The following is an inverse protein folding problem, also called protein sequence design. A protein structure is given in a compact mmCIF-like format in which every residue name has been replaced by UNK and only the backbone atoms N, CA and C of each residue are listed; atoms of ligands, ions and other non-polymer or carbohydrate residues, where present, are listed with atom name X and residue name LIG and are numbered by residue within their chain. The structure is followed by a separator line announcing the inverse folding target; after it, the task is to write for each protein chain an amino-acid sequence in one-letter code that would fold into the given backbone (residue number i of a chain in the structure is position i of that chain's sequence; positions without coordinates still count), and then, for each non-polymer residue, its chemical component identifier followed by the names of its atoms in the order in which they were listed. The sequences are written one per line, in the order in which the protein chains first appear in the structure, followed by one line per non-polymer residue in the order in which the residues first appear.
data_IF_447309453292
#
_entry.id   IF_447309453292
#
_cell.length_a   1.000
_cell.length_b   1.000
_cell.length_c   1.000
_cell.angle_alpha   90.00
_cell.angle_beta   90.00
_cell.angle_gamma   90.00
#
_symmetry.space_group_name_H-M   'P 1'
#
loop_
_entity.id
_entity.type
_entity.pdbx_description
1 polymer ?
#
# COMPACT_ATOMS: atom_id res chain seq x y z
N UNK A 1 -10.10 -26.35 -12.69
CA UNK A 1 -10.14 -25.23 -11.49
C UNK A 1 -10.74 -24.26 -13.18
N UNK A 2 -11.78 -23.48 -12.82
CA UNK A 2 -12.67 -22.69 -13.53
C UNK A 2 -11.47 -21.14 -13.32
N UNK A 3 -12.16 -19.98 -14.46
CA UNK A 3 -11.86 -18.87 -14.20
C UNK A 3 -12.09 -18.27 -13.41
N UNK A 4 -13.10 -18.23 -12.62
CA UNK A 4 -14.12 -17.50 -11.64
C UNK A 4 -13.06 -18.40 -10.36
N UNK A 5 -12.62 -19.70 -9.96
CA UNK A 5 -11.87 -20.05 -8.67
C UNK A 5 -10.29 -19.35 -9.17
N UNK A 6 -10.15 -19.24 -10.12
CA UNK A 6 -8.68 -18.48 -10.09
C UNK A 6 -8.25 -17.42 -10.20
N UNK A 7 -9.66 -16.63 -10.42
CA UNK A 7 -9.58 -14.93 -10.35
C UNK A 7 -9.67 -14.77 -8.25
N UNK A 8 -10.52 -15.82 -8.03
CA UNK A 8 -10.90 -15.65 -6.41
C UNK A 8 -9.42 -15.93 -5.56
N UNK A 9 -8.72 -17.27 -6.27
CA UNK A 9 -7.61 -17.50 -5.96
C UNK A 9 -6.45 -16.07 -5.48
N UNK A 10 -6.64 -15.88 -6.77
CA UNK A 10 -5.93 -14.52 -7.23
C UNK A 10 -6.06 -13.26 -5.84
N UNK A 11 -6.91 -12.66 -5.56
CA UNK A 11 -7.53 -12.04 -5.17
C UNK A 11 -7.09 -11.79 -3.52
N UNK A 12 -7.75 -13.61 -3.03
CA UNK A 12 -7.08 -13.81 -1.84
C UNK A 12 -5.58 -13.53 -1.45
N UNK A 13 -4.62 -14.06 -2.29
CA UNK A 13 -3.44 -13.77 -2.32
C UNK A 13 -3.34 -12.46 -2.20
N UNK A 14 -3.93 -11.71 -2.86
CA UNK A 14 -2.96 -9.97 -3.03
C UNK A 14 -3.70 -9.79 -1.96
N UNK A 15 -5.00 -9.61 -1.08
CA UNK A 15 -5.43 -9.27 -0.13
C UNK A 15 -4.16 -9.79 1.19
N UNK A 16 -3.62 -10.74 0.88
CA UNK A 16 -2.99 -11.36 2.08
C UNK A 16 -1.23 -10.46 2.22
N UNK A 17 -1.12 -10.46 0.89
CA UNK A 17 0.26 -9.56 0.62
C UNK A 17 0.31 -8.19 1.03
N UNK A 18 -0.78 -7.71 1.19
CA UNK A 18 -0.90 -6.31 1.71
C UNK A 18 -0.78 -5.87 2.99
N UNK A 19 -1.88 -7.29 3.55
CA UNK A 19 -1.90 -7.57 5.33
C UNK A 19 -0.69 -7.62 5.68
N UNK A 20 0.08 -8.55 4.92
CA UNK A 20 1.25 -8.89 5.15
C UNK A 20 3.03 -8.28 5.45
N UNK A 21 2.31 -7.49 3.82
CA UNK A 21 3.67 -5.61 4.35
C UNK A 21 3.80 -4.79 4.78
N UNK A 22 2.66 -4.85 5.79
CA UNK A 22 2.54 -3.61 6.55
C UNK A 22 3.36 -4.04 7.87
N UNK A 23 4.59 -2.79 7.98
CA UNK A 23 5.22 -2.78 8.64
C UNK A 23 6.70 -3.46 8.03
N UNK A 24 5.75 -4.32 6.67
CA UNK A 24 7.64 -4.32 5.85
C UNK A 24 7.76 -4.11 4.37
N UNK A 25 7.51 -2.81 4.70
CA UNK A 25 7.17 -2.11 3.27
C UNK A 25 8.38 -2.00 2.17
N UNK A 26 9.75 -2.53 2.88
CA UNK A 26 10.80 -2.39 2.30
C UNK A 26 11.15 -3.70 1.44
N UNK A 27 10.39 -4.63 1.74
CA UNK A 27 10.60 -6.46 1.04
C UNK A 27 9.22 -6.26 0.32
N UNK A 28 8.18 -5.93 0.76
CA UNK A 28 6.75 -5.72 -0.51
C UNK A 28 7.03 -5.36 -2.13
N UNK A 29 6.35 -6.34 -2.70
CA UNK A 29 6.41 -6.07 -4.33
C UNK A 29 5.83 -4.23 -4.27
N UNK A 30 6.20 -4.17 -5.81
CA UNK A 30 5.90 -2.36 -6.35
C UNK A 30 4.45 -2.63 -6.24
N UNK A 31 3.64 -3.55 -6.58
CA UNK A 31 1.73 -3.74 -6.82
C UNK A 31 1.95 -3.83 -5.23
N UNK A 32 2.00 -4.71 -4.60
CA UNK A 32 1.96 -4.36 -2.80
C UNK A 32 2.00 -3.09 -2.51
N UNK A 33 2.84 -2.44 -2.03
CA UNK A 33 3.27 -1.35 -2.40
C UNK A 33 1.76 0.51 -2.82
N UNK A 34 2.04 -0.09 -3.74
CA UNK A 34 0.85 1.01 -4.51
C UNK A 34 -0.67 0.22 -4.27
N UNK A 35 -1.03 -0.84 -3.93
CA UNK A 35 -2.04 -1.45 -3.16
C UNK A 35 -2.55 -1.01 -1.94
N UNK A 36 -0.95 -0.97 -1.38
CA UNK A 36 -1.26 -0.18 0.57
C UNK A 36 -1.01 1.17 0.44
N UNK A 37 -0.46 2.05 -0.39
CA UNK A 37 -0.85 3.54 -0.78
C UNK A 37 -2.35 3.55 -0.79
N UNK A 38 -2.66 3.21 -2.17
CA UNK A 38 -3.73 3.60 -2.68
C UNK A 38 -5.20 3.20 -1.07
N UNK A 39 -5.08 2.06 -1.04
CA UNK A 39 -5.60 2.17 0.55
C UNK A 39 -5.99 3.39 1.36
N UNK A 40 -4.23 3.61 1.60
CA UNK A 40 -4.38 4.98 3.15
C UNK A 40 -4.65 5.98 2.20
N UNK A 41 -4.48 6.07 1.15
CA UNK A 41 -5.41 7.42 0.28
C UNK A 41 -6.87 7.47 0.60
N UNK A 42 -7.58 6.35 0.01
CA UNK A 42 -9.07 5.82 0.25
C UNK A 42 -9.28 6.36 1.63
N UNK A 43 -8.48 5.85 2.87
CA UNK A 43 -9.27 6.03 4.08
C UNK A 43 -9.08 7.58 4.34
N UNK A 44 -7.59 8.39 3.83
CA UNK A 44 -7.50 9.60 3.85
C UNK A 44 -8.37 10.66 3.29
N UNK A 45 -9.45 10.27 2.15
CA UNK A 45 -10.28 10.78 1.55
C UNK A 45 -11.64 10.33 1.95
N UNK A 46 -11.54 9.58 2.74
CA UNK A 46 -12.87 9.23 3.32
C UNK A 46 -13.17 9.98 5.08
N UNK A 47 -14.19 11.14 4.81
CA UNK A 47 -14.64 11.56 5.83
C UNK A 47 -15.33 10.76 7.25
N UNK A 48 -15.41 9.76 7.12
CA UNK A 48 -16.29 9.08 7.82
C UNK A 48 -14.88 8.27 8.95
N UNK A 49 -14.17 8.23 8.40
CA UNK A 49 -12.88 7.44 8.54
C UNK A 49 -11.88 7.93 9.55
N UNK A 50 -12.65 9.44 10.03
CA UNK A 50 -11.31 10.26 10.56
C UNK A 50 -10.36 9.85 11.67
N UNK A 51 -11.15 8.47 12.67
CA UNK A 51 -10.33 8.14 13.35
C UNK A 51 -8.96 6.83 12.73
N UNK A 52 -9.26 6.60 11.46
CA UNK A 52 -7.99 6.30 11.14
C UNK A 52 -6.93 7.19 10.16
N UNK A 53 -6.78 8.48 9.84
CA UNK A 53 -6.81 9.18 9.20
C UNK A 53 -5.23 9.27 9.93
N UNK A 54 -4.91 9.29 11.49
CA UNK A 54 -3.33 8.75 11.51
C UNK A 54 -2.59 8.25 11.53
N UNK A 55 -3.19 6.87 11.12
CA UNK A 55 -2.48 5.74 11.13
C UNK A 55 -2.59 5.57 9.44
N UNK A 56 -3.11 6.09 8.88
CA UNK A 56 -3.12 6.17 7.19
C UNK A 56 -2.00 6.70 6.66
N UNK A 57 -1.88 8.32 7.61
CA UNK A 57 -1.13 9.07 6.85
C UNK A 57 0.60 8.10 7.04
N UNK A 58 0.67 7.76 8.77
CA UNK A 58 1.94 6.74 8.88
C UNK A 58 2.14 5.98 8.35
N UNK A 59 0.99 4.68 7.51
CA UNK A 59 1.24 4.16 6.81
C UNK A 59 1.66 4.50 5.58
N UNK A 60 1.41 5.78 4.58
CA UNK A 60 1.61 5.93 3.23
C UNK A 60 2.71 6.47 3.54
N UNK A 61 3.33 7.49 4.63
CA UNK A 61 4.45 7.83 4.80
C UNK A 61 5.22 6.49 4.61
N UNK A 62 5.54 4.96 5.56
CA UNK A 62 6.48 4.07 5.53
C UNK A 62 6.35 3.69 3.88
N UNK A 63 5.40 3.50 3.28
CA UNK A 63 4.91 3.03 1.94
C UNK A 63 6.07 4.44 0.65
N UNK A 64 5.92 5.87 0.88
CA UNK A 64 6.42 6.36 0.20
C UNK A 64 8.03 6.40 0.65
N UNK A 65 8.22 6.51 1.82
CA UNK A 65 9.46 6.03 1.86
C UNK A 65 10.15 5.02 1.27
N UNK A 66 10.17 3.75 1.31
CA UNK A 66 10.05 2.27 0.65
C UNK A 66 10.11 2.66 -0.70
N UNK A 67 9.25 3.66 -1.62
CA UNK A 67 9.25 3.40 -3.11
C UNK A 67 10.43 4.67 -3.07
N UNK A 68 11.04 5.54 -2.75
CA UNK A 68 11.53 7.04 -2.87
C UNK A 68 13.05 6.08 -2.90
N UNK A 69 13.60 5.12 -1.39
CA UNK A 69 14.46 4.66 -1.35
C UNK A 69 14.87 3.64 -2.44
N UNK A 70 13.75 2.71 -2.85
CA UNK A 70 14.03 1.37 -3.89
C UNK A 70 14.61 1.94 -5.44
N UNK A 71 13.89 2.91 -5.97
CA UNK A 71 13.57 4.00 -6.85
C UNK A 71 14.87 5.24 -7.24
N UNK A 72 15.35 5.42 -6.14
CA UNK A 72 15.66 6.69 -6.27
C UNK A 72 15.80 7.82 -6.47
N UNK A 73 14.19 8.10 -5.95
CA UNK A 73 13.30 9.09 -6.07
C UNK A 73 13.43 10.40 -5.41
N UNK A 74 14.24 11.65 -5.36
CA UNK A 74 14.26 12.52 -4.75
C UNK A 74 12.83 13.54 -4.68
N UNK A 75 12.27 13.17 -3.74
CA UNK A 75 11.22 14.16 -3.46
C UNK A 75 11.08 15.31 -2.48
N UNK A 76 12.00 15.68 -1.86
CA UNK A 76 12.56 16.77 -1.43
C UNK A 76 12.55 18.11 -1.93
N UNK A 77 12.13 18.67 -2.84
CA UNK A 77 11.44 19.50 -3.84
C UNK A 77 13.02 20.60 -4.00
N UNK A 78 14.40 20.30 -3.86
CA UNK A 78 15.60 20.74 -4.48
C UNK A 78 15.85 19.92 -6.06
N UNK A 79 15.26 20.06 -6.85
CA UNK A 79 15.35 20.19 -8.00
C UNK A 79 16.40 20.12 -8.39
#
# INVERSE_FOLDING_TARGET
MTAAQRQRAYRHRSKQAVTQAIGEETRASRVTLLALLSNDLALLEDDTATSMHSAARSSARRVLNALVTRYGIAITGEA
#
